data_IF_364018981317
#
_entry.id   IF_364018981317
#
_cell.length_a   1.000
_cell.length_b   1.000
_cell.length_c   1.000
_cell.angle_alpha   90.00
_cell.angle_beta   90.00
_cell.angle_gamma   90.00
#
_symmetry.space_group_name_H-M   'P 1'
#
loop_
_entity.id
_entity.type
_entity.pdbx_description
1 polymer ?
#
# COMPACT_ATOMS: atom_id res chain seq x y z
N UNK A 1 3.26 24.51 16.08
CA UNK A 1 2.90 23.34 15.39
C UNK A 1 3.65 22.03 15.83
N UNK A 2 2.93 21.00 16.65
CA UNK A 2 3.74 19.66 16.92
C UNK A 2 3.60 18.70 16.27
N UNK A 3 4.65 18.83 15.14
CA UNK A 3 5.13 17.77 14.21
C UNK A 3 5.24 16.43 14.50
N UNK A 4 5.06 16.14 15.45
CA UNK A 4 5.07 14.84 15.88
C UNK A 4 3.06 13.90 15.39
N UNK A 5 2.36 14.20 14.86
CA UNK A 5 1.58 13.93 14.49
C UNK A 5 1.65 13.64 13.07
N UNK A 6 2.09 14.31 12.47
CA UNK A 6 2.88 14.11 10.73
C UNK A 6 3.77 12.86 10.36
N UNK A 7 4.54 13.04 11.72
CA UNK A 7 5.66 12.06 11.65
C UNK A 7 5.40 10.57 11.93
N UNK A 8 4.26 10.58 12.64
CA UNK A 8 3.36 9.12 12.76
C UNK A 8 2.59 8.69 11.77
N UNK A 9 1.86 9.76 10.93
CA UNK A 9 1.01 9.54 9.85
C UNK A 9 1.85 8.90 8.54
N UNK A 10 3.01 9.58 8.85
CA UNK A 10 4.12 9.17 7.53
C UNK A 10 4.53 7.61 8.04
N UNK A 11 4.68 7.33 9.25
CA UNK A 11 5.52 6.15 9.85
C UNK A 11 4.18 4.87 9.59
N UNK A 12 3.28 5.87 9.76
CA UNK A 12 2.21 4.48 9.73
C UNK A 12 1.85 4.15 8.29
N UNK A 13 1.71 5.06 7.50
CA UNK A 13 1.38 5.13 5.90
C UNK A 13 1.82 4.56 5.16
N UNK A 14 3.12 5.10 5.27
CA UNK A 14 4.33 4.67 4.16
C UNK A 14 5.39 3.38 5.18
N UNK A 15 5.41 3.81 6.51
CA UNK A 15 6.15 2.12 7.02
C UNK A 15 5.57 0.93 6.72
N UNK A 16 4.03 1.01 6.94
CA UNK A 16 3.35 -0.23 6.11
C UNK A 16 3.20 -0.37 4.68
N UNK A 17 3.63 0.03 3.95
CA UNK A 17 3.71 -0.22 2.54
C UNK A 17 5.30 -0.52 2.42
N UNK A 18 5.91 -0.28 3.34
CA UNK A 18 7.66 -0.49 3.15
C UNK A 18 7.72 -1.55 3.86
N UNK A 19 6.92 -1.89 4.72
CA UNK A 19 6.76 -3.47 6.12
C UNK A 19 6.47 -4.47 4.34
N UNK A 20 5.96 -4.05 4.03
CA UNK A 20 5.36 -5.53 2.67
C UNK A 20 6.11 -5.73 1.78
N UNK A 21 7.11 -5.14 1.64
CA UNK A 21 8.24 -5.65 0.53
C UNK A 21 9.27 -5.64 1.07
N UNK A 22 9.37 -5.40 2.42
CA UNK A 22 11.42 -5.47 2.88
C UNK A 22 11.60 -7.12 3.48
N UNK A 23 10.89 -7.75 3.30
CA UNK A 23 10.76 -9.39 4.66
C UNK A 23 11.49 -10.00 4.09
N UNK A 24 11.69 -10.14 2.68
CA UNK A 24 12.89 -11.28 2.20
C UNK A 24 13.43 -10.83 0.84
N UNK A 25 14.49 -11.64 0.42
CA UNK A 25 14.84 -11.57 -0.73
C UNK A 25 14.50 -12.79 -1.48
N UNK A 26 13.55 -13.93 -1.25
CA UNK A 26 12.88 -14.62 -2.08
C UNK A 26 11.14 -14.03 -1.78
N UNK A 27 10.83 -14.09 -3.08
CA UNK A 27 9.60 -13.47 -3.41
C UNK A 27 8.43 -14.15 -2.80
N UNK A 28 8.23 -15.36 -2.67
CA UNK A 28 7.18 -16.22 -1.78
C UNK A 28 7.19 -15.93 -0.30
N UNK A 29 8.29 -15.38 0.26
CA UNK A 29 8.60 -15.27 1.44
C UNK A 29 8.22 -13.81 1.48
N UNK A 30 8.03 -12.58 1.10
CA UNK A 30 7.59 -11.41 0.93
C UNK A 30 5.95 -11.49 1.66
N UNK A 31 6.45 -10.03 2.77
CA UNK A 31 4.96 -10.33 3.05
C UNK A 31 3.73 -10.08 2.68
N UNK A 32 4.09 -8.76 1.29
CA UNK A 32 3.03 -8.74 0.25
C UNK A 32 2.26 -10.17 0.11
N UNK A 33 3.17 -11.04 -0.02
CA UNK A 33 2.47 -12.59 -0.94
C UNK A 33 1.58 -13.26 -0.14
N UNK A 34 1.82 -13.20 1.41
CA UNK A 34 0.82 -13.72 2.64
C UNK A 34 -0.81 -13.12 2.21
N UNK A 35 -0.37 -11.32 1.99
CA UNK A 35 -2.07 -10.48 1.79
C UNK A 35 -2.70 -11.15 0.67
N UNK A 36 -1.86 -12.00 -0.68
CA UNK A 36 -3.11 -12.56 -1.13
C UNK A 36 -3.89 -13.35 -0.65
N UNK A 37 -3.48 -13.89 0.49
CA UNK A 37 -4.33 -14.93 1.64
C UNK A 37 -5.61 -14.22 1.69
N UNK A 38 -6.73 -14.63 1.36
CA UNK A 38 -8.11 -13.86 1.87
C UNK A 38 -8.62 -13.11 3.25
N UNK A 39 -7.64 -14.31 4.11
CA UNK A 39 -8.44 -14.34 5.70
C UNK A 39 -7.06 -13.05 6.23
N UNK A 40 -5.80 -13.62 5.40
CA UNK A 40 -4.82 -12.43 6.39
C UNK A 40 -5.09 -11.28 5.38
N UNK A 41 -5.46 -10.73 3.94
CA UNK A 41 -5.74 -9.95 3.84
C UNK A 41 -6.93 -8.55 4.58
N UNK A 42 -8.32 -9.85 4.91
CA UNK A 42 -9.16 -9.62 5.93
C UNK A 42 -9.07 -8.94 6.95
N UNK A 43 -8.01 -9.11 8.02
CA UNK A 43 -7.58 -8.87 9.04
C UNK A 43 -6.76 -7.54 9.10
N UNK A 44 -5.82 -7.21 7.32
CA UNK A 44 -5.37 -6.25 7.56
C UNK A 44 -6.21 -5.03 7.10
N UNK A 45 -7.13 -5.49 6.11
CA UNK A 45 -8.31 -4.44 5.08
C UNK A 45 -9.02 -3.56 6.58
N UNK A 46 -9.49 -4.43 7.36
CA UNK A 46 -9.89 -4.07 8.80
C UNK A 46 -9.16 -3.03 9.49
N UNK A 47 -7.92 -3.43 9.57
CA UNK A 47 -7.41 -2.81 10.66
C UNK A 47 -6.56 -1.81 9.66
N UNK A 48 -6.54 -1.17 8.08
CA UNK A 48 -6.41 -0.10 7.42
C UNK A 48 -7.60 0.99 7.59
N UNK A 49 -9.03 0.01 7.72
CA UNK A 49 -10.27 1.13 8.01
C UNK A 49 -10.31 1.30 9.45
N UNK A 50 -9.49 0.87 10.23
CA UNK A 50 -9.61 1.40 11.59
C UNK A 50 -8.45 2.23 11.43
N UNK A 51 -7.46 2.68 10.85
CA UNK A 51 -6.34 3.67 10.86
C UNK A 51 -6.61 4.57 10.32
N UNK A 52 -7.56 4.32 9.08
CA UNK A 52 -8.24 5.39 8.01
C UNK A 52 -8.81 6.32 8.97
N UNK A 53 -10.24 5.80 9.37
CA UNK A 53 -11.20 6.52 10.55
C UNK A 53 -10.22 7.10 11.90
N UNK A 54 -9.53 6.65 12.47
CA UNK A 54 -8.88 7.44 13.12
C UNK A 54 -7.96 8.53 12.95
N UNK A 55 -7.64 8.43 11.27
CA UNK A 55 -7.29 9.38 10.53
C UNK A 55 -7.41 10.64 10.07
N UNK A 56 -9.15 10.20 9.68
CA UNK A 56 -10.12 11.02 9.12
C UNK A 56 -10.21 12.16 10.24
N UNK A 57 -10.49 11.73 11.78
CA UNK A 57 -10.71 12.25 13.01
C UNK A 57 -9.36 13.12 13.20
N UNK A 58 -8.51 12.78 12.89
CA UNK A 58 -6.87 13.55 13.69
C UNK A 58 -6.98 14.66 12.18
N UNK A 59 -7.52 14.72 10.98
CA UNK A 59 -7.58 15.46 10.16
C UNK A 59 -8.39 16.71 10.43
N UNK A 60 -9.80 16.16 10.51
CA UNK A 60 -10.37 17.41 10.95
C UNK A 60 -10.50 17.88 12.49
N UNK A 61 -9.49 17.72 13.34
CA UNK A 61 -9.58 18.20 14.30
C UNK A 61 -8.39 18.43 14.90
N UNK A 62 -7.39 18.56 14.19
CA UNK A 62 -5.71 18.62 14.74
C UNK A 62 -4.88 19.10 13.61
N UNK A 63 -4.01 19.05 12.52
CA UNK A 63 -3.65 18.88 11.14
C UNK A 63 -4.05 18.20 10.01
N UNK A 64 -4.39 18.92 8.91
CA UNK A 64 -4.45 18.20 7.62
C UNK A 64 -3.59 17.77 6.97
N UNK A 65 -2.13 17.78 7.13
CA UNK A 65 -0.82 17.15 6.75
C UNK A 65 -1.05 15.73 7.35
N UNK A 66 -1.91 15.20 8.26
CA UNK A 66 -1.57 14.26 8.75
C UNK A 66 -2.73 13.26 7.81
N UNK A 67 -2.68 13.06 6.35
CA UNK A 67 -3.23 12.34 5.36
C UNK A 67 -3.09 11.17 4.86
N UNK A 68 -1.44 10.36 5.50
CA UNK A 68 -1.05 9.62 5.94
C UNK A 68 -1.30 8.27 5.57
N UNK A 69 -2.48 8.30 7.24
CA UNK A 69 -3.40 7.75 7.74
C UNK A 69 -4.67 6.86 6.88
N UNK A 70 -4.79 7.45 5.95
CA UNK A 70 -5.41 7.01 4.56
C UNK A 70 -4.69 5.93 3.69
N UNK A 71 -3.41 6.06 3.75
CA UNK A 71 -2.39 5.25 2.84
C UNK A 71 -2.36 3.74 2.95
N UNK A 72 -2.47 2.86 4.31
CA UNK A 72 -2.79 1.56 3.96
C UNK A 72 -3.59 0.96 3.51
N UNK A 73 -4.89 1.90 3.39
CA UNK A 73 -6.03 0.78 3.22
C UNK A 73 -6.30 1.37 1.60
N UNK A 74 -5.88 2.57 0.86
CA UNK A 74 -5.65 2.60 -0.45
C UNK A 74 -4.43 1.33 -1.17
N UNK A 75 -3.36 1.58 -0.69
CA UNK A 75 -2.00 0.38 -0.91
C UNK A 75 -2.49 -0.74 -0.67
N UNK A 76 -3.54 -1.45 -0.11
CA UNK A 76 -4.30 -3.18 0.14
C UNK A 76 -5.09 -3.24 -1.14
N UNK A 77 -5.84 -2.04 -1.01
CA UNK A 77 -6.70 -1.96 -2.04
C UNK A 77 -6.34 -2.16 -3.72
N UNK A 78 -5.43 -1.07 -3.94
CA UNK A 78 -4.64 -1.48 -4.90
C UNK A 78 -3.84 -2.73 -4.92
N UNK A 79 -2.90 -3.30 -4.27
CA UNK A 79 -2.53 -4.39 -4.40
C UNK A 79 -3.01 -5.47 -4.50
N UNK A 80 -4.27 -5.66 -4.31
CA UNK A 80 -5.55 -6.79 -4.46
C UNK A 80 -5.77 -6.87 -5.54
N UNK A 81 -5.96 -5.37 -6.23
CA UNK A 81 -6.42 -5.16 -7.86
C UNK A 81 -5.61 -5.54 -8.65
N UNK A 82 -4.31 -4.93 -8.65
CA UNK A 82 -2.88 -4.97 -9.77
C UNK A 82 -2.71 -6.92 -9.40
N UNK A 83 -2.76 -7.45 -8.39
CA UNK A 83 -2.75 -8.65 -8.29
C UNK A 83 -4.02 -10.06 -9.05
N UNK A 84 -5.08 -9.21 -8.54
CA UNK A 84 -6.17 -9.97 -10.14
C UNK A 84 -5.68 -9.20 -11.48
N UNK A 85 -5.28 -8.55 -11.74
CA UNK A 85 -4.92 -7.84 -13.34
C UNK A 85 -3.79 -9.07 -13.74
N UNK A 86 -2.27 -9.00 -12.54
CA UNK A 86 -1.71 -9.94 -12.65
C UNK A 86 -2.35 -11.46 -13.05
N UNK A 87 -2.79 -11.72 -12.17
CA UNK A 87 -3.45 -13.60 -12.46
C UNK A 87 -4.07 -13.37 -13.52
N UNK A 88 -4.80 -12.69 -14.40
CA UNK A 88 -5.25 -12.50 -15.65
C UNK A 88 -4.60 -11.99 -16.63
N UNK A 89 -3.73 -11.57 -16.88
CA UNK A 89 -3.08 -11.55 -17.70
C UNK A 89 -1.70 -12.49 -18.05
N UNK A 90 -0.99 -12.68 -17.04
CA UNK A 90 0.08 -13.59 -16.63
C UNK A 90 -0.04 -15.12 -15.75
N UNK A 91 -1.18 -14.98 -15.72
CA UNK A 91 -1.37 -16.35 -15.17
C UNK A 91 -1.03 -16.69 -13.94
N UNK A 92 -0.05 -15.85 -13.15
CA UNK A 92 0.80 -15.76 -11.90
C UNK A 92 0.42 -14.78 -10.81
N UNK A 93 0.92 -14.93 -9.62
CA UNK A 93 0.92 -13.10 -9.11
C UNK A 93 1.47 -12.31 -9.27
N UNK A 94 1.52 -11.02 -8.54
CA UNK A 94 2.04 -9.87 -9.09
C UNK A 94 3.03 -10.00 -8.34
N UNK A 95 4.56 -10.05 -8.72
CA UNK A 95 5.69 -10.30 -8.63
C UNK A 95 6.51 -8.59 -8.06
N UNK A 96 6.45 -7.90 -6.83
CA UNK A 96 7.08 -7.13 -6.17
C UNK A 96 8.38 -7.21 -5.84
N UNK A 97 9.59 -6.79 -6.71
CA UNK A 97 11.25 -7.07 -6.66
C UNK A 97 11.65 -5.92 -6.61
N UNK A 98 12.56 -5.56 -5.99
CA UNK A 98 13.60 -4.46 -5.77
C UNK A 98 15.00 -5.28 -6.33
N UNK A 99 15.63 -4.21 -6.03
CA UNK A 99 17.47 -4.86 -7.08
C UNK A 99 17.94 -5.77 -6.43
N UNK A 100 17.55 -5.76 -4.54
CA UNK A 100 18.46 -7.08 -3.91
C UNK A 100 17.60 -8.13 -3.89
N UNK A 101 16.76 -8.57 -4.66
CA UNK A 101 15.78 -9.82 -4.46
C UNK A 101 16.48 -10.60 -5.65
N UNK A 102 15.67 -11.68 -5.45
CA UNK A 102 16.23 -13.11 -5.97
C UNK A 102 14.85 -13.65 -6.66
N UNK A 103 14.22 -12.81 -8.00
CA UNK A 103 13.04 -13.32 -8.49
C UNK A 103 13.44 -14.33 -9.31
N UNK A 104 11.98 -14.65 -9.76
CA UNK A 104 12.06 -16.10 -11.15
C UNK A 104 12.49 -15.48 -12.11
N UNK A 105 13.27 -16.43 -12.99
CA UNK A 105 13.92 -16.12 -14.10
C UNK A 105 12.82 -16.81 -15.36
N UNK A 106 13.06 -16.55 -16.46
CA UNK A 106 12.79 -16.82 -17.79
C UNK A 106 11.57 -16.53 -17.85
N UNK A 107 10.44 -17.23 -18.55
CA UNK A 107 9.22 -17.37 -18.83
C UNK A 107 8.34 -16.40 -17.78
N UNK A 108 8.57 -16.83 -16.66
CA UNK A 108 7.42 -16.59 -15.13
C UNK A 108 8.50 -15.40 -14.34
N UNK A 109 9.76 -14.87 -15.70
CA UNK A 109 10.35 -13.89 -14.19
C UNK A 109 9.28 -12.48 -14.38
N UNK A 110 9.92 -11.37 -14.07
CA UNK A 110 9.47 -10.15 -13.66
C UNK A 110 9.28 -9.69 -15.61
N UNK A 111 7.88 -9.03 -15.46
CA UNK A 111 7.77 -8.57 -16.65
C UNK A 111 7.72 -6.79 -16.33
N UNK A 112 7.54 -5.94 -17.18
CA UNK A 112 7.46 -4.77 -17.29
C UNK A 112 6.46 -4.55 -16.08
N UNK A 113 5.33 -4.89 -16.53
CA UNK A 113 4.06 -4.59 -15.83
C UNK A 113 4.36 -4.46 -14.12
N UNK A 114 5.08 -5.82 -13.56
CA UNK A 114 5.48 -6.07 -12.43
C UNK A 114 6.31 -4.43 -11.77
N UNK A 115 7.49 -3.90 -12.30
CA UNK A 115 8.27 -2.55 -12.36
C UNK A 115 7.29 -1.74 -12.77
N UNK A 116 6.50 -1.55 -13.15
CA UNK A 116 5.49 -0.20 -13.11
C UNK A 116 4.37 -0.68 -11.90
N UNK A 117 3.77 -1.39 -11.98
CA UNK A 117 2.84 -1.71 -11.15
C UNK A 117 3.52 -1.40 -9.18
N UNK A 118 4.72 -1.61 -9.19
CA UNK A 118 5.78 -1.50 -7.71
C UNK A 118 5.92 0.13 -8.05
N UNK A 119 5.90 0.50 -8.78
CA UNK A 119 6.06 2.19 -8.52
C UNK A 119 4.86 2.92 -8.91
N UNK A 120 3.47 2.24 -9.19
CA UNK A 120 2.06 2.58 -9.06
C UNK A 120 2.03 2.75 -7.40
N UNK A 121 2.04 1.37 -6.85
CA UNK A 121 1.64 1.19 -5.55
C UNK A 121 2.13 1.86 -4.60
N UNK A 122 3.37 2.77 -4.96
CA UNK A 122 4.02 3.67 -4.23
C UNK A 122 3.39 5.15 -4.12
N UNK A 123 3.29 5.06 -5.60
CA UNK A 123 2.33 6.45 -5.67
C UNK A 123 1.18 7.17 -5.28
N UNK A 124 0.32 6.17 -6.25
CA UNK A 124 -0.92 5.79 -6.13
C UNK A 124 -1.69 6.22 -4.89
N UNK A 125 -1.24 5.61 -3.52
CA UNK A 125 -2.10 5.46 -2.20
C UNK A 125 -1.69 6.96 -1.60
N UNK A 126 -0.03 7.91 -1.99
CA UNK A 126 -0.12 9.16 -1.72
C UNK A 126 -0.99 10.14 -2.47
N UNK A 127 -0.95 9.77 -3.78
CA UNK A 127 -1.79 10.81 -4.47
C UNK A 127 -2.95 10.92 -3.76
N UNK A 128 -4.16 9.65 -4.24
CA UNK A 128 -5.16 9.32 -3.67
C UNK A 128 -5.58 9.61 -2.21
N UNK A 129 -4.65 9.64 -1.55
CA UNK A 129 -4.34 10.37 0.11
C UNK A 129 -5.04 11.68 -0.07
N UNK A 130 -4.20 12.35 -0.50
CA UNK A 130 -4.38 13.56 -0.98
C UNK A 130 -5.46 13.94 -1.51
N UNK A 131 -5.97 13.25 -2.33
CA UNK A 131 -7.24 13.94 -3.17
C UNK A 131 -8.35 13.51 -2.21
N UNK A 132 -8.74 12.79 -1.21
CA UNK A 132 -9.63 12.12 -0.02
C UNK A 132 -9.23 13.54 1.18
N UNK A 133 -8.18 13.93 1.19
CA UNK A 133 -8.24 14.91 1.83
C UNK A 133 -8.59 16.31 1.30
N UNK A 134 -8.60 16.68 0.21
CA UNK A 134 -9.11 17.76 -0.98
C UNK A 134 -11.07 17.82 -0.65
N UNK A 135 -10.98 16.69 -0.92
CA UNK A 135 -13.04 16.52 -0.92
C UNK A 135 -13.41 16.43 0.46
N UNK A 136 -12.49 16.48 1.51
CA UNK A 136 -13.02 16.16 2.67
C UNK A 136 -12.88 17.70 3.44
N UNK A 137 -11.66 18.59 2.91
CA UNK A 137 -11.75 19.84 3.23
C UNK A 137 -12.91 20.92 2.13
N UNK A 138 -13.09 20.29 0.99
CA UNK A 138 -13.97 20.77 0.20
C UNK A 138 -15.81 20.58 0.88
N UNK A 139 -16.32 19.17 1.16
CA UNK A 139 -17.25 18.94 1.75
C UNK A 139 -17.91 18.94 3.85
N UNK A 140 -16.61 19.76 4.01
CA UNK A 140 -16.96 20.33 5.59
C UNK A 140 -17.32 21.88 5.80
#
# INVERSE_FOLDING_TARGET
MNNIGLILSIVIGIGYCFLTISNSSRQKDKYYYKLFNEKIFSIHIIGALLIGTFGLWRVINFDNREFFYFNPLIYLMLLRLLNYLSLFIYKRPLILATRWDSPPKGKNGIKFFDKCMLFLLLLIPTGVSLFLLKLILEGV
#
